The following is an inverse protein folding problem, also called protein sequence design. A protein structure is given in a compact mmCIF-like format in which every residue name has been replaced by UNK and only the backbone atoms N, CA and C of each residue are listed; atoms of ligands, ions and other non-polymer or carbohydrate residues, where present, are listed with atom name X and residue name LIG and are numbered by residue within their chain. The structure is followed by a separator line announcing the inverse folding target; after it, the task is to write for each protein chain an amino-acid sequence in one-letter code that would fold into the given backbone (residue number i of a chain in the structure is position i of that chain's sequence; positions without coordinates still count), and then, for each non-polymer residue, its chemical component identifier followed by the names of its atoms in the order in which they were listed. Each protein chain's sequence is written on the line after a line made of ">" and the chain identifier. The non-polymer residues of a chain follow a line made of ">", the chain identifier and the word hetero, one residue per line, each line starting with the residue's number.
data_IF_700044407923
#
_entry.id   IF_700044407923
#
_cell.length_a   1.000
_cell.length_b   1.000
_cell.length_c   1.000
_cell.angle_alpha   90.00
_cell.angle_beta   90.00
_cell.angle_gamma   90.00
#
_symmetry.space_group_name_H-M   'P 1'
#
loop_
_entity.id
_entity.type
_entity.pdbx_description
1 polymer ?
#
# COMPACT_ATOMS: atom_id res chain seq x y z
N UNK A 1 -10.70 5.89 -28.00
CA UNK A 1 -9.60 5.19 -28.04
C UNK A 1 -8.56 6.27 -27.06
N UNK A 2 -8.56 7.67 -27.27
CA UNK A 2 -7.96 8.49 -26.55
C UNK A 2 -7.44 8.76 -24.60
N UNK A 3 -8.98 8.30 -24.16
CA UNK A 3 -8.46 8.06 -22.81
C UNK A 3 -7.38 7.09 -22.30
N UNK A 4 -7.73 6.41 -22.86
CA UNK A 4 -6.71 4.83 -21.73
C UNK A 4 -5.23 5.25 -22.50
N UNK A 5 -4.83 5.07 -23.58
CA UNK A 5 -3.52 6.04 -23.59
C UNK A 5 -2.78 7.04 -22.76
N UNK A 6 -3.57 8.03 -22.28
CA UNK A 6 -3.44 9.03 -21.14
C UNK A 6 -3.04 8.47 -20.16
N UNK A 7 -3.84 7.24 -19.66
CA UNK A 7 -4.15 6.85 -18.10
C UNK A 7 -2.44 5.92 -18.26
N UNK A 8 -2.00 5.10 -19.71
CA UNK A 8 -1.25 4.25 -19.58
C UNK A 8 0.41 5.08 -19.21
N UNK A 9 0.56 6.48 -19.93
CA UNK A 9 1.53 7.43 -19.92
C UNK A 9 1.29 8.05 -19.08
N UNK A 10 -0.25 8.35 -17.84
CA UNK A 10 0.27 9.11 -17.18
C UNK A 10 1.42 9.19 -15.64
N UNK A 11 1.99 7.97 -15.72
CA UNK A 11 2.61 7.87 -14.49
C UNK A 11 4.08 8.48 -14.78
N UNK A 12 4.53 8.68 -16.51
CA UNK A 12 5.36 9.00 -17.31
C UNK A 12 5.66 10.88 -16.63
N UNK A 13 4.46 11.59 -16.91
CA UNK A 13 3.74 12.89 -16.83
C UNK A 13 3.66 13.35 -16.07
N UNK A 14 3.16 12.57 -14.83
CA UNK A 14 2.73 13.06 -13.52
C UNK A 14 4.46 13.27 -12.50
N UNK A 15 4.07 15.07 -11.74
CA UNK A 15 5.62 15.07 -10.92
C UNK A 15 5.59 14.46 -9.39
N UNK A 16 5.64 13.54 -9.20
CA UNK A 16 5.60 12.51 -7.99
C UNK A 16 6.47 12.95 -7.06
N UNK A 17 6.43 13.02 -5.96
CA UNK A 17 7.35 13.43 -4.73
C UNK A 17 6.95 12.39 -3.71
N UNK A 18 7.86 11.78 -2.78
CA UNK A 18 8.24 11.41 -1.34
C UNK A 18 7.31 13.05 -0.54
N UNK A 19 6.24 12.87 0.05
CA UNK A 19 6.20 13.81 0.99
C UNK A 19 6.84 13.58 2.64
N UNK A 20 6.04 12.72 3.13
CA UNK A 20 6.27 12.28 4.80
C UNK A 20 5.94 10.90 4.95
N UNK A 21 6.55 10.39 5.92
CA UNK A 21 6.10 9.12 6.33
C UNK A 21 5.46 9.57 7.77
N UNK A 22 4.13 8.97 8.07
CA UNK A 22 3.52 8.88 9.28
C UNK A 22 3.45 7.60 9.97
N UNK A 23 3.54 7.83 11.46
CA UNK A 23 3.56 6.72 12.40
C UNK A 23 3.64 7.50 13.59
N UNK A 24 3.38 6.35 14.51
CA UNK A 24 2.51 6.68 15.85
C UNK A 24 3.99 6.54 16.97
N UNK A 25 3.47 7.39 17.90
CA UNK A 25 4.83 8.03 18.85
C UNK A 25 4.00 7.51 20.35
N UNK A 26 4.61 6.90 21.50
CA UNK A 26 4.01 7.40 22.56
C UNK A 26 3.85 7.97 23.59
N UNK A 27 5.16 8.82 23.74
CA UNK A 27 5.58 10.33 23.83
C UNK A 27 5.96 11.18 22.94
N UNK A 28 5.22 12.40 22.60
CA UNK A 28 5.25 13.69 21.38
C UNK A 28 6.84 14.48 21.84
N UNK A 29 6.78 14.48 23.03
CA UNK A 29 7.97 15.17 23.38
C UNK A 29 8.97 14.83 23.49
N UNK A 30 9.39 13.55 24.06
CA UNK A 30 10.15 12.87 24.35
C UNK A 30 10.85 12.65 23.12
N UNK A 31 9.81 11.84 21.83
CA UNK A 31 10.51 11.91 20.32
C UNK A 31 10.76 13.37 19.91
N UNK A 32 10.06 14.09 19.89
CA UNK A 32 10.71 15.60 19.41
C UNK A 32 12.21 16.04 19.44
N UNK A 33 12.40 15.66 21.20
CA UNK A 33 13.71 16.41 21.89
C UNK A 33 14.69 15.21 21.31
N UNK A 34 14.50 13.74 21.31
CA UNK A 34 15.43 12.67 20.91
C UNK A 34 15.70 13.21 19.24
N UNK A 35 14.51 13.17 18.12
CA UNK A 35 15.07 13.77 16.95
C UNK A 35 15.76 15.47 16.42
N UNK A 36 15.60 16.12 17.85
CA UNK A 36 16.19 17.39 17.54
C UNK A 36 17.64 17.12 17.98
N UNK A 37 18.28 16.78 19.18
CA UNK A 37 19.06 16.85 19.96
C UNK A 37 19.89 15.56 19.70
N UNK A 38 19.49 14.03 18.82
CA UNK A 38 20.64 13.20 18.42
C UNK A 38 20.78 12.91 16.97
N UNK A 39 19.40 13.15 16.09
CA UNK A 39 19.49 13.36 14.68
C UNK A 39 19.91 14.53 13.92
N UNK A 40 19.46 15.69 14.54
CA UNK A 40 19.98 17.48 14.38
C UNK A 40 18.52 17.76 13.12
N UNK A 41 17.19 16.62 13.47
CA UNK A 41 16.32 17.36 12.79
C UNK A 41 15.73 18.66 13.31
N UNK A 42 14.48 19.04 12.45
CA UNK A 42 14.11 20.45 13.23
C UNK A 42 12.66 20.31 13.64
N UNK A 43 12.12 20.96 14.25
CA UNK A 43 10.50 20.37 14.38
C UNK A 43 10.21 22.36 13.10
N UNK A 44 9.49 21.31 12.13
CA UNK A 44 8.80 22.48 11.02
C UNK A 44 7.44 22.91 11.78
N UNK A 45 6.22 21.90 11.69
CA UNK A 45 5.49 22.32 12.08
C UNK A 45 4.74 21.23 13.33
N UNK A 46 3.87 21.86 14.10
CA UNK A 46 3.27 21.05 15.32
C UNK A 46 1.32 21.35 15.34
N UNK A 47 0.69 20.22 15.55
CA UNK A 47 -0.73 20.75 15.21
C UNK A 47 -1.13 19.77 16.20
N UNK A 48 -2.00 20.70 16.87
CA UNK A 48 -3.22 19.76 18.21
C UNK A 48 -4.69 19.72 17.21
N UNK A 49 -4.85 18.38 17.39
CA UNK A 49 -6.57 17.97 17.16
C UNK A 49 -7.25 17.38 18.10
N UNK A 50 -7.73 18.17 19.37
CA UNK A 50 -8.29 17.92 20.43
C UNK A 50 -9.79 17.31 20.53
N UNK A 51 -10.31 17.81 19.67
CA UNK A 51 -11.47 17.06 18.88
C UNK A 51 -11.78 15.40 18.74
N UNK A 52 -10.44 15.24 17.70
CA UNK A 52 -10.28 13.70 17.38
C UNK A 52 -9.42 13.00 18.10
N UNK A 53 -8.76 13.85 19.27
CA UNK A 53 -7.52 12.99 20.67
C UNK A 53 -6.58 13.20 19.84
N UNK A 54 -5.89 13.56 19.00
CA UNK A 54 -4.41 12.94 18.80
C UNK A 54 -3.68 15.02 18.56
N UNK A 55 -2.10 14.52 18.34
CA UNK A 55 -1.27 15.97 17.89
C UNK A 55 0.01 15.09 16.71
N UNK A 56 -0.49 16.28 16.38
CA UNK A 56 0.94 15.83 15.16
C UNK A 56 2.47 16.80 15.35
N UNK A 57 3.68 16.02 14.88
CA UNK A 57 4.31 17.19 14.94
C UNK A 57 5.54 16.35 13.58
N UNK A 58 5.71 17.52 12.77
CA UNK A 58 6.45 17.44 11.14
C UNK A 58 8.18 17.51 11.37
N UNK A 59 8.75 16.91 11.31
CA UNK A 59 10.10 16.86 12.07
C UNK A 59 11.37 16.91 10.33
N UNK A 60 12.24 17.41 10.28
CA UNK A 60 12.96 16.87 8.90
C UNK A 60 14.60 17.78 9.05
N UNK A 61 14.98 17.80 7.98
CA UNK A 61 16.23 18.56 7.60
C UNK A 61 16.76 19.59 6.68
N UNK A 62 15.04 20.20 6.28
CA UNK A 62 14.54 21.21 5.54
C UNK A 62 12.94 21.28 5.33
N UNK A 63 11.88 22.36 4.68
CA UNK A 63 10.64 22.78 3.98
C UNK A 63 10.31 21.57 4.32
N UNK A 64 8.84 21.34 4.33
CA UNK A 64 8.06 20.35 3.65
C UNK A 64 7.93 20.15 2.36
N UNK A 65 8.08 21.82 1.06
CA UNK A 65 7.50 21.95 0.18
C UNK A 65 8.94 21.26 -0.88
N UNK A 66 10.44 21.13 0.03
CA UNK A 66 11.05 20.55 -0.94
C UNK A 66 11.63 19.58 0.00
N UNK A 67 11.32 19.60 1.43
CA UNK A 67 12.46 17.61 1.94
C UNK A 67 11.01 16.89 1.91
N UNK A 68 11.66 15.57 2.65
CA UNK A 68 11.19 14.80 2.74
C UNK A 68 11.08 14.89 4.47
N UNK A 69 9.70 14.57 5.35
CA UNK A 69 9.77 14.56 6.11
C UNK A 69 9.00 13.73 7.29
N UNK A 70 9.42 13.29 8.57
CA UNK A 70 8.57 12.52 9.65
C UNK A 70 7.23 13.22 10.34
N UNK A 71 6.22 12.85 9.87
CA UNK A 71 4.92 13.14 10.70
C UNK A 71 4.72 11.91 11.96
N UNK A 72 4.96 12.82 12.87
CA UNK A 72 4.78 12.00 14.09
C UNK A 72 2.89 11.97 14.35
N UNK A 73 2.26 11.21 14.93
CA UNK A 73 1.03 11.33 15.13
C UNK A 73 1.30 10.65 16.95
N UNK A 74 0.74 10.99 17.66
CA UNK A 74 0.34 11.02 19.40
C UNK A 74 -1.02 11.04 19.25
N UNK A 75 -1.55 9.48 20.20
CA UNK A 75 -2.72 9.87 20.33
C UNK A 75 -2.84 9.89 21.82
N UNK A 76 -4.03 10.31 22.30
CA UNK A 76 -4.21 10.47 23.82
C UNK A 76 -3.99 9.47 24.25
N UNK A 77 -3.21 9.79 25.71
CA UNK A 77 -3.14 8.09 26.71
C UNK A 77 -2.95 7.19 26.01
N UNK A 78 -2.11 7.44 24.58
CA UNK A 78 -2.04 5.78 24.18
C UNK A 78 -0.28 6.08 24.14
N UNK A 79 0.59 5.63 24.70
CA UNK A 79 1.84 5.22 25.25
C UNK A 79 2.91 4.09 24.68
N UNK A 80 2.06 3.13 23.55
CA UNK A 80 3.15 2.55 22.97
C UNK A 80 2.48 1.65 21.60
N UNK A 81 3.32 0.83 20.78
CA UNK A 81 2.55 0.75 19.76
C UNK A 81 3.42 -0.37 19.29
N UNK A 82 2.43 -1.17 18.86
CA UNK A 82 3.38 -2.82 18.10
C UNK A 82 3.56 -2.33 16.87
N UNK A 83 5.62 -2.02 16.73
CA UNK A 83 5.74 -2.18 15.21
C UNK A 83 5.49 -3.06 14.17
N UNK A 84 5.45 -4.17 14.68
CA UNK A 84 5.44 -5.47 14.01
C UNK A 84 6.46 -5.95 13.32
N UNK A 85 6.15 -6.76 12.16
CA UNK A 85 8.15 -7.52 11.79
C UNK A 85 8.12 -7.15 10.29
N UNK A 86 6.95 -6.63 9.30
CA UNK A 86 6.91 -5.80 8.28
C UNK A 86 7.63 -4.65 7.93
N UNK A 87 7.66 -3.67 9.19
CA UNK A 87 8.91 -2.41 9.33
C UNK A 87 10.08 -2.29 9.30
N UNK A 88 10.86 -2.10 8.62
CA UNK A 88 12.36 -2.14 8.56
C UNK A 88 13.04 -1.22 9.05
N UNK A 89 13.04 -0.34 8.63
CA UNK A 89 13.67 0.84 9.28
C UNK A 89 13.69 2.31 8.75
N UNK A 90 13.76 3.20 9.03
CA UNK A 90 14.14 4.73 8.76
C UNK A 90 15.78 4.71 8.34
N UNK A 91 16.34 5.92 7.36
CA UNK A 91 17.50 5.47 6.97
C UNK A 91 17.92 7.37 7.30
N UNK A 92 18.97 7.57 7.66
CA UNK A 92 19.52 8.84 7.94
C UNK A 92 21.39 9.03 7.24
N UNK A 93 21.28 9.65 6.40
CA UNK A 93 22.69 10.11 5.69
C UNK A 93 23.09 11.25 6.44
N UNK A 94 24.71 11.01 6.74
CA UNK A 94 25.41 11.92 7.99
C UNK A 94 26.79 11.62 7.09
N UNK A 95 27.30 13.06 7.23
CA UNK A 95 29.22 12.98 7.05
C UNK A 95 29.74 12.06 7.67
N UNK A 96 29.19 12.18 9.44
CA UNK A 96 30.09 11.78 10.38
C UNK A 96 28.92 10.55 11.01
N UNK A 97 28.84 9.34 11.00
CA UNK A 97 28.58 8.29 11.70
C UNK A 97 28.82 8.05 12.80
N UNK A 98 29.95 8.17 13.07
CA UNK A 98 30.24 8.04 14.67
C UNK A 98 29.86 9.34 15.94
N UNK A 99 30.08 10.42 14.82
CA UNK A 99 29.89 11.59 15.93
C UNK A 99 28.17 11.61 16.24
N UNK A 100 27.11 11.21 15.97
CA UNK A 100 25.85 11.06 15.52
C UNK A 100 25.67 9.81 16.60
N UNK A 101 25.90 8.88 16.49
CA UNK A 101 25.79 7.70 17.34
C UNK A 101 26.55 8.13 18.88
N UNK A 102 27.75 8.76 19.00
CA UNK A 102 27.28 9.41 20.25
C UNK A 102 27.06 10.04 20.92
N UNK A 103 25.87 10.91 19.69
CA UNK A 103 24.80 12.01 20.48
C UNK A 103 23.59 10.90 20.90
N UNK A 104 23.27 10.04 20.31
CA UNK A 104 22.54 9.41 20.69
C UNK A 104 22.91 8.24 21.74
N UNK A 105 24.14 7.97 21.83
CA UNK A 105 24.27 7.55 23.07
C UNK A 105 24.26 8.12 24.60
N UNK A 106 25.03 9.35 24.01
CA UNK A 106 24.62 10.42 25.27
C UNK A 106 23.65 10.84 25.75
N UNK A 107 22.86 10.24 25.26
CA UNK A 107 20.71 10.74 25.17
C UNK A 107 20.08 9.80 25.53
N UNK A 108 20.86 8.51 26.25
CA UNK A 108 20.45 7.23 26.52
C UNK A 108 19.93 6.39 25.33
N UNK A 109 19.95 6.46 23.95
CA UNK A 109 19.51 6.29 22.69
C UNK A 109 20.21 4.90 22.52
N UNK A 110 19.35 4.26 22.26
CA UNK A 110 19.88 2.42 21.91
C UNK A 110 20.61 2.27 20.33
N UNK A 111 21.77 1.84 20.67
CA UNK A 111 22.92 1.64 19.46
C UNK A 111 22.64 -0.01 19.43
N UNK A 112 21.96 -0.05 18.37
CA UNK A 112 21.91 -2.10 17.71
C UNK A 112 23.20 -2.32 17.33
N UNK A 113 23.83 -0.98 16.30
CA UNK A 113 24.35 -1.63 15.92
C UNK A 113 25.64 -1.08 15.69
N UNK A 114 27.19 -0.84 16.06
CA UNK A 114 28.09 0.19 15.94
C UNK A 114 28.57 0.43 14.60
N UNK A 115 28.88 1.76 14.27
CA UNK A 115 29.54 2.11 13.30
C UNK A 115 30.74 1.44 12.66
N UNK A 116 30.53 1.35 11.56
CA UNK A 116 31.23 0.61 10.74
C UNK A 116 31.27 -0.43 9.38
N UNK A 117 31.71 -0.75 8.49
CA UNK A 117 31.11 -1.41 7.04
C UNK A 117 30.79 -2.02 6.74
N UNK A 118 29.52 -1.57 6.22
CA UNK A 118 28.67 -2.65 6.12
C UNK A 118 29.15 -3.61 5.83
N UNK A 119 28.64 -5.46 6.01
CA UNK A 119 29.02 -6.94 5.43
C UNK A 119 29.13 -6.93 3.47
N UNK A 120 30.43 -7.22 3.42
CA UNK A 120 30.54 -7.09 1.28
C UNK A 120 30.16 -5.89 1.26
N UNK A 121 30.61 -4.83 1.94
CA UNK A 121 30.51 -3.44 1.28
C UNK A 121 31.22 -2.60 2.08
N UNK A 122 31.58 -1.14 1.44
CA UNK A 122 32.69 -0.13 1.74
C UNK A 122 31.77 0.59 2.74
N UNK A 123 30.45 0.96 2.50
CA UNK A 123 30.22 2.00 3.05
C UNK A 123 29.88 1.70 4.72
N UNK A 124 30.25 3.05 5.53
CA UNK A 124 30.02 2.95 7.05
C UNK A 124 28.76 2.80 7.31
N UNK A 125 28.35 2.32 8.05
CA UNK A 125 27.18 2.11 8.56
C UNK A 125 26.50 1.69 10.17
N UNK A 126 25.79 2.28 10.76
CA UNK A 126 24.92 2.30 12.09
C UNK A 126 23.62 2.41 12.34
N UNK A 127 23.23 1.54 12.99
CA UNK A 127 21.65 1.06 13.94
C UNK A 127 21.94 1.32 14.99
N UNK A 128 20.49 2.57 15.25
CA UNK A 128 19.90 2.88 16.44
C UNK A 128 18.56 2.96 16.58
N UNK A 129 18.22 3.24 18.02
CA UNK A 129 16.18 2.77 18.10
C UNK A 129 16.38 4.12 18.66
N UNK A 130 14.92 4.75 18.28
CA UNK A 130 13.88 5.71 19.11
C UNK A 130 13.78 5.44 20.09
N UNK A 131 13.29 6.01 20.71
CA UNK A 131 12.23 6.08 22.08
C UNK A 131 11.27 4.92 21.87
N UNK A 132 10.68 5.12 20.76
CA UNK A 132 9.49 4.14 21.09
C UNK A 132 10.32 2.34 20.17
N UNK A 133 11.13 2.33 19.73
CA UNK A 133 12.15 1.25 19.41
C UNK A 133 12.01 1.22 17.67
N UNK A 134 11.55 2.03 16.97
CA UNK A 134 11.89 2.41 15.68
C UNK A 134 13.20 2.42 15.21
N UNK A 135 13.59 1.17 14.12
CA UNK A 135 15.08 1.42 13.81
C UNK A 135 15.62 2.94 13.03
N UNK A 136 16.83 3.35 13.29
CA UNK A 136 17.06 4.29 12.49
C UNK A 136 18.12 3.83 12.13
N UNK A 137 18.62 3.35 10.77
CA UNK A 137 20.01 3.14 9.85
C UNK A 137 20.92 4.78 9.18
N UNK A 138 21.98 4.66 9.96
CA UNK A 138 22.89 5.90 9.75
C UNK A 138 23.96 5.28 8.61
N UNK A 139 23.95 6.41 8.01
CA UNK A 139 24.58 6.06 6.40
C UNK A 139 25.62 6.99 6.49
N UNK A 140 26.70 6.65 6.19
CA UNK A 140 28.09 7.58 5.76
C UNK A 140 28.20 8.16 4.94
N UNK A 141 28.07 9.19 4.14
CA UNK A 141 27.73 9.35 2.84
C UNK A 141 28.50 11.22 2.93
N UNK A 142 28.82 11.39 1.57
CA UNK A 142 28.84 12.89 1.87
C UNK A 142 27.82 13.94 1.86
N UNK A 143 27.89 15.33 1.60
CA UNK A 143 26.67 16.30 1.56
C UNK A 143 25.60 15.85 0.55
N UNK A 144 24.33 15.73 1.38
CA UNK A 144 23.24 15.17 0.13
C UNK A 144 22.10 16.31 0.29
N UNK A 145 21.12 16.81 -0.63
CA UNK A 145 20.29 17.39 -0.68
C UNK A 145 19.33 17.21 0.76
N UNK A 146 19.55 15.48 0.59
CA UNK A 146 17.60 14.63 1.57
C UNK A 146 18.46 13.85 2.31
N UNK A 147 19.03 14.25 3.61
CA UNK A 147 19.52 13.59 4.73
C UNK A 147 18.42 12.80 4.96
N UNK A 148 16.84 12.67 5.34
CA UNK A 148 16.35 11.74 5.50
C UNK A 148 16.20 10.58 4.72
N UNK A 149 16.87 9.76 3.98
CA UNK A 149 17.17 9.05 2.87
C UNK A 149 16.33 8.03 2.18
N UNK A 150 16.27 7.23 3.59
CA UNK A 150 15.14 5.83 3.16
C UNK A 150 14.07 5.64 4.18
N UNK A 151 12.69 4.72 3.67
CA UNK A 151 11.70 3.83 4.03
C UNK A 151 11.93 2.38 3.98
N UNK A 152 12.40 1.54 4.46
CA UNK A 152 13.09 0.25 4.11
C UNK A 152 11.41 -0.42 5.21
N UNK A 153 11.08 -1.40 3.92
CA UNK A 153 10.02 -2.55 4.36
C UNK A 153 10.44 -3.37 3.79
N UNK A 154 9.67 -4.85 4.83
CA UNK A 154 10.03 -6.22 4.23
C UNK A 154 8.52 -6.47 3.50
N UNK A 155 9.37 -7.09 2.03
CA UNK A 155 8.10 -7.80 0.94
C UNK A 155 8.31 -9.13 0.82
N UNK A 156 6.83 -10.12 0.85
CA UNK A 156 7.08 -11.23 0.77
C UNK A 156 7.46 -12.22 -0.43
N UNK A 157 7.16 -11.25 -1.88
CA UNK A 157 7.67 -11.33 -2.65
C UNK A 157 8.08 -10.19 -3.75
N UNK A 158 9.39 -9.71 -3.91
CA UNK A 158 10.24 -8.76 -4.49
C UNK A 158 10.08 -8.07 -5.59
N UNK A 159 9.82 -9.05 -6.87
CA UNK A 159 9.48 -8.77 -8.21
C UNK A 159 8.11 -8.49 -8.12
N UNK A 160 7.30 -9.06 -7.26
CA UNK A 160 5.46 -8.80 -7.36
C UNK A 160 5.47 -7.24 -7.26
N UNK A 161 6.54 -6.69 -6.02
CA UNK A 161 6.51 -5.34 -5.19
C UNK A 161 6.88 -4.29 -5.78
N UNK A 162 8.19 -4.97 -6.47
CA UNK A 162 9.14 -4.19 -7.81
C UNK A 162 7.55 -3.78 -8.87
N UNK A 163 7.16 -5.06 -9.54
CA UNK A 163 5.97 -4.27 -10.37
C UNK A 163 4.59 -3.60 -10.19
N UNK A 164 4.77 -3.68 -8.73
CA UNK A 164 3.54 -2.91 -8.31
C UNK A 164 4.23 -1.32 -7.87
N UNK A 165 5.13 -0.72 -7.76
CA UNK A 165 5.89 0.44 -7.31
C UNK A 165 5.85 1.16 -8.74
N UNK A 166 6.68 0.10 -9.62
CA UNK A 166 6.93 0.66 -11.42
C UNK A 166 5.66 0.63 -11.32
N UNK A 167 4.54 0.21 -11.87
CA UNK A 167 2.97 0.20 -12.43
C UNK A 167 2.07 1.12 -12.00
N UNK A 168 1.84 0.99 -10.40
CA UNK A 168 0.74 1.75 -9.70
C UNK A 168 1.55 2.54 -9.50
N UNK A 169 2.73 3.35 -9.23
CA UNK A 169 3.15 4.38 -8.29
C UNK A 169 4.18 5.02 -9.65
N UNK A 170 5.01 4.41 -10.54
CA UNK A 170 5.34 4.85 -11.85
C UNK A 170 6.85 5.26 -11.30
N UNK A 171 7.56 4.71 -10.28
CA UNK A 171 8.58 4.43 -9.58
C UNK A 171 9.73 3.80 -10.21
N UNK A 172 10.65 4.06 -10.57
CA UNK A 172 11.95 3.59 -11.29
C UNK A 172 13.05 2.64 -9.82
N UNK A 173 12.86 1.17 -10.42
CA UNK A 173 14.09 0.22 -9.90
C UNK A 173 15.23 0.40 -9.96
N UNK A 174 16.17 1.72 -8.89
CA UNK A 174 17.44 2.49 -8.86
C UNK A 174 18.49 1.61 -8.75
N UNK A 175 18.37 0.39 -7.95
CA UNK A 175 19.03 -0.56 -7.33
C UNK A 175 18.65 -1.77 -7.05
N UNK A 176 19.21 -3.03 -7.74
CA UNK A 176 18.95 -4.32 -6.88
C UNK A 176 19.76 -4.74 -6.45
N UNK A 177 19.64 -5.64 -5.15
CA UNK A 177 20.75 -6.35 -4.74
C UNK A 177 20.96 -7.50 -4.01
N UNK A 178 21.51 -8.47 -4.35
CA UNK A 178 21.50 -10.13 -4.14
C UNK A 178 22.48 -10.25 -2.96
N UNK A 179 21.94 -10.77 -2.15
CA UNK A 179 23.03 -11.26 -1.05
C UNK A 179 22.68 -13.05 -0.53
N UNK A 180 22.70 -13.77 -1.48
CA UNK A 180 22.74 -15.41 -1.26
C UNK A 180 23.40 -15.84 -0.13
N UNK A 181 24.57 -15.15 0.41
CA UNK A 181 25.14 -15.60 1.76
C UNK A 181 24.59 -15.40 2.79
N UNK A 182 23.62 -14.08 3.08
CA UNK A 182 22.72 -13.93 3.77
C UNK A 182 21.51 -13.91 3.74
N UNK A 183 21.06 -14.64 2.40
CA UNK A 183 19.47 -14.57 2.48
C UNK A 183 18.20 -14.08 2.37
N UNK A 184 19.17 -12.88 1.58
CA UNK A 184 18.40 -11.50 1.30
C UNK A 184 18.40 -10.97 -0.30
N UNK A 185 17.18 -10.19 -0.78
CA UNK A 185 17.50 -9.30 -2.15
C UNK A 185 16.69 -8.04 -1.58
N UNK A 186 17.37 -7.16 -1.81
CA UNK A 186 16.95 -5.65 -1.59
C UNK A 186 16.88 -4.93 -2.96
N UNK A 187 15.66 -4.54 -3.14
CA UNK A 187 15.21 -3.46 -4.15
C UNK A 187 14.92 -1.99 -3.95
N UNK A 188 15.88 -1.04 -4.38
CA UNK A 188 15.41 0.63 -4.07
C UNK A 188 14.44 1.37 -5.07
N UNK A 189 13.87 1.30 -4.84
CA UNK A 189 12.49 2.27 -5.73
C UNK A 189 12.92 3.68 -5.48
N UNK A 190 12.61 4.37 -6.45
CA UNK A 190 12.38 6.10 -6.12
C UNK A 190 12.16 6.65 -7.06
N UNK A 191 11.63 8.02 -7.04
CA UNK A 191 11.68 8.93 -8.09
C UNK A 191 12.59 9.50 -8.76
N UNK A 192 14.31 9.77 -8.00
CA UNK A 192 15.22 10.35 -8.45
C UNK A 192 16.24 9.89 -8.26
N UNK A 193 17.67 10.06 -8.38
CA UNK A 193 18.73 9.08 -7.82
C UNK A 193 18.74 8.66 -7.04
N UNK A 194 19.32 8.04 -6.33
CA UNK A 194 19.23 7.06 -5.09
C UNK A 194 20.07 8.36 -3.96
N UNK A 195 20.86 8.58 -4.48
CA UNK A 195 21.79 10.19 -3.53
C UNK A 195 21.40 11.52 -3.40
N UNK A 196 20.33 11.44 -4.18
CA UNK A 196 19.20 13.03 -4.80
C UNK A 196 18.18 13.22 -3.79
N UNK A 197 17.79 11.57 -3.24
CA UNK A 197 16.40 12.32 -3.16
C UNK A 197 15.84 10.90 -2.17
N UNK A 198 14.94 10.93 -1.20
CA UNK A 198 14.73 10.07 -0.45
C UNK A 198 14.13 8.29 -1.47
N UNK A 199 14.26 6.92 -1.21
CA UNK A 199 13.76 5.80 -1.54
C UNK A 199 13.28 5.00 -0.95
N UNK A 200 12.51 4.23 -1.45
CA UNK A 200 11.23 3.08 -0.77
C UNK A 200 12.59 1.80 -0.74
N UNK A 201 12.94 1.36 0.01
CA UNK A 201 13.99 0.19 0.40
C UNK A 201 12.79 -1.15 0.19
N UNK A 202 12.98 -1.75 -0.51
CA UNK A 202 12.06 -3.55 -0.27
C UNK A 202 13.21 -4.35 0.13
N UNK A 203 13.16 -4.92 0.91
CA UNK A 203 13.71 -5.94 1.89
C UNK A 203 12.91 -7.78 1.66
N UNK A 204 13.39 -8.71 0.48
CA UNK A 204 12.86 -9.39 0.83
C UNK A 204 13.88 -10.74 1.70
N UNK A 205 13.02 -11.38 2.73
CA UNK A 205 13.88 -12.65 3.06
C UNK A 205 13.71 -13.94 2.43
N UNK A 206 14.70 -14.52 2.32
CA UNK A 206 14.45 -15.77 1.47
C UNK A 206 13.32 -17.06 2.10
N UNK A 207 12.56 -17.10 1.25
CA UNK A 207 11.48 -17.97 1.90
C UNK A 207 10.52 -17.35 3.07
N UNK A 208 10.08 -16.09 3.32
CA UNK A 208 9.68 -15.37 4.30
C UNK A 208 8.80 -14.46 3.78
N UNK A 209 7.77 -15.09 3.30
CA UNK A 209 6.23 -14.39 2.67
C UNK A 209 5.50 -13.51 2.95
N UNK A 210 5.57 -13.85 5.14
CA UNK A 210 4.44 -12.92 5.19
C UNK A 210 5.00 -12.36 6.74
N UNK A 211 4.73 -11.03 6.99
CA UNK A 211 5.61 -10.40 8.04
C UNK A 211 3.93 -9.56 8.87
N UNK A 212 3.64 -9.27 9.85
CA UNK A 212 2.99 -8.56 10.71
C UNK A 212 3.08 -7.14 10.44
N UNK A 213 2.37 -5.83 10.61
CA UNK A 213 1.99 -4.68 9.69
C UNK A 213 2.56 -3.87 11.04
N UNK A 214 1.97 -4.33 12.38
CA UNK A 214 1.70 -4.01 13.44
C UNK A 214 0.70 -2.72 13.42
N UNK A 215 1.18 -2.11 14.68
CA UNK A 215 0.14 -0.87 14.65
C UNK A 215 0.78 0.60 14.43
N UNK A 216 1.34 0.10 14.50
CA UNK A 216 3.07 1.74 14.74
C UNK A 216 3.04 2.76 13.67
N UNK A 217 3.68 2.16 12.31
CA UNK A 217 4.26 2.80 11.45
C UNK A 217 2.54 2.56 10.67
N UNK A 218 2.31 3.78 10.08
CA UNK A 218 1.20 4.22 9.32
C UNK A 218 0.86 3.99 7.92
N UNK A 219 1.85 4.93 7.04
CA UNK A 219 1.72 4.87 5.49
C UNK A 219 3.04 6.13 5.63
N UNK A 220 3.02 6.34 4.44
CA UNK A 220 4.25 6.85 3.50
C UNK A 220 3.41 7.38 2.29
N UNK A 221 3.26 9.29 2.59
CA UNK A 221 2.61 9.69 1.50
C UNK A 221 3.39 10.17 0.48
N UNK A 222 2.71 10.44 -0.73
CA UNK A 222 3.18 10.60 -2.37
C UNK A 222 2.29 11.46 -2.91
N UNK A 223 3.26 12.85 -3.08
CA UNK A 223 2.24 13.94 -3.76
C UNK A 223 2.25 13.53 -4.91
N UNK A 224 1.14 14.16 -5.96
CA UNK A 224 0.66 14.00 -7.81
C UNK A 224 -0.09 14.95 -7.99
N UNK A 225 0.03 15.15 -9.45
CA UNK A 225 -0.32 16.23 -9.93
C UNK A 225 -1.86 16.15 -9.93
N UNK A 226 -2.60 14.85 -10.06
CA UNK A 226 -3.79 14.56 -9.83
C UNK A 226 -3.84 13.01 -9.10
N UNK A 227 -4.91 13.42 -8.37
CA UNK A 227 -4.60 11.74 -7.14
C UNK A 227 -6.07 10.99 -8.12
N UNK A 228 -6.64 11.49 -9.02
CA UNK A 228 -8.11 11.05 -9.52
C UNK A 228 -7.00 9.84 -10.40
N UNK A 229 -6.62 10.37 -11.44
CA UNK A 229 -5.59 9.67 -12.52
C UNK A 229 -4.58 8.75 -11.75
N UNK A 230 -3.74 9.13 -10.59
CA UNK A 230 -2.96 8.30 -10.35
C UNK A 230 -4.18 6.95 -8.77
N UNK A 231 -4.83 7.34 -8.37
CA UNK A 231 -5.60 6.11 -8.07
C UNK A 231 -6.47 5.16 -8.71
N UNK A 232 -6.52 5.95 -10.44
CA UNK A 232 -7.23 5.08 -11.25
C UNK A 232 -5.98 3.30 -11.07
N UNK A 233 -4.81 4.00 -11.29
CA UNK A 233 -3.70 2.80 -11.10
C UNK A 233 -3.47 1.81 -10.34
N UNK A 234 -3.41 2.76 -9.09
CA UNK A 234 -3.30 1.81 -7.56
C UNK A 234 -4.85 0.77 -7.63
N UNK A 235 -5.62 0.95 -7.75
CA UNK A 235 -6.77 -0.13 -7.22
C UNK A 235 -6.93 -1.68 -7.98
N UNK A 236 -7.12 -1.97 -6.90
CA UNK A 236 -6.81 -3.37 -7.40
C UNK A 236 -8.17 -3.91 -8.74
N UNK A 237 -7.52 -4.12 -9.57
CA UNK A 237 -8.46 -4.01 -11.28
C UNK A 237 -10.02 -4.90 -10.51
N UNK A 238 -10.67 -4.20 -10.82
CA UNK A 238 -12.37 -5.14 -11.01
C UNK A 238 -12.76 -5.89 -12.29
N UNK A 239 -13.83 -6.40 -12.30
CA UNK A 239 -14.02 -6.68 -13.39
C UNK A 239 -14.55 -5.69 -14.63
N UNK A 240 -14.25 -4.17 -14.00
CA UNK A 240 -14.29 -3.41 -15.27
C UNK A 240 -13.48 -3.53 -16.02
N UNK A 241 -12.09 -4.22 -15.80
CA UNK A 241 -11.28 -4.28 -17.56
C UNK A 241 -11.61 -5.37 -18.28
N UNK A 242 -12.52 -6.59 -17.54
CA UNK A 242 -13.18 -7.42 -18.79
C UNK A 242 -13.92 -6.54 -19.47
N UNK A 243 -15.18 -5.21 -19.21
CA UNK A 243 -15.75 -3.72 -20.00
C UNK A 243 -14.63 -3.44 -20.47
N UNK A 244 -13.80 -2.72 -20.44
CA UNK A 244 -12.37 -1.97 -21.02
C UNK A 244 -12.12 -2.91 -21.90
N UNK A 245 -11.17 -4.12 -21.79
CA UNK A 245 -10.60 -4.99 -23.13
C UNK A 245 -12.23 -4.90 -24.51
N UNK A 246 -12.87 -5.54 -23.70
CA UNK A 246 -14.43 -5.31 -24.45
C UNK A 246 -14.99 -4.28 -25.23
N UNK A 247 -13.93 -3.10 -25.11
CA UNK A 247 -14.60 -1.71 -25.06
C UNK A 247 -16.47 -1.37 -25.18
N UNK A 248 -16.72 -1.84 -23.95
CA UNK A 248 -18.13 -1.71 -23.52
C UNK A 248 -17.61 -0.49 -22.47
N UNK A 249 -18.72 0.24 -22.76
CA UNK A 249 -18.85 1.57 -21.41
C UNK A 249 -19.08 1.05 -19.89
N UNK A 250 -18.88 1.29 -19.25
CA UNK A 250 -18.88 0.81 -17.80
C UNK A 250 -18.67 1.66 -16.89
N UNK A 251 -19.71 1.83 -16.02
CA UNK A 251 -19.86 2.43 -14.65
C UNK A 251 -20.11 1.55 -13.41
N UNK A 252 -18.71 2.24 -12.46
CA UNK A 252 -18.89 2.04 -10.82
C UNK A 252 -19.75 2.69 -9.78
N UNK A 253 -20.34 1.58 -9.30
CA UNK A 253 -21.40 2.14 -7.96
C UNK A 253 -20.99 1.44 -6.75
N UNK A 254 -21.16 2.78 -5.55
CA UNK A 254 -20.86 2.23 -4.36
C UNK A 254 -21.76 2.25 -3.66
N UNK A 255 -22.61 1.01 -3.09
CA UNK A 255 -23.76 0.23 -2.70
C UNK A 255 -23.59 0.67 -1.26
N UNK A 256 -24.02 1.46 -0.44
CA UNK A 256 -24.54 1.40 0.94
C UNK A 256 -25.48 1.31 1.38
N UNK A 257 -25.61 0.36 1.94
CA UNK A 257 -25.89 -0.94 2.32
C UNK A 257 -27.51 -1.59 1.62
N UNK A 258 -27.81 -2.62 1.97
CA UNK A 258 -28.90 -3.16 0.87
C UNK A 258 -29.54 -4.09 2.47
N UNK A 259 -30.69 -3.48 3.06
CA UNK A 259 -31.67 -3.62 3.70
C UNK A 259 -31.91 -5.51 4.07
N UNK A 260 -31.41 -6.39 2.86
CA UNK A 260 -32.10 -7.82 3.39
C UNK A 260 -30.84 -8.26 3.73
N UNK A 261 -29.29 -8.03 3.73
CA UNK A 261 -28.46 -9.20 3.97
C UNK A 261 -26.96 -8.34 4.44
N UNK A 262 -27.37 -7.54 5.42
CA UNK A 262 -26.33 -6.90 6.69
C UNK A 262 -24.86 -6.55 5.83
N UNK A 263 -25.05 -5.83 4.38
CA UNK A 263 -23.92 -5.57 3.76
C UNK A 263 -23.38 -4.47 4.10
N UNK A 264 -22.17 -4.28 4.94
CA UNK A 264 -21.52 -3.05 5.05
C UNK A 264 -21.20 -2.22 4.09
N UNK A 265 -20.71 -2.91 2.95
CA UNK A 265 -19.77 -1.90 1.64
C UNK A 265 -19.81 -2.57 0.46
N UNK A 266 -20.60 -2.30 -0.66
CA UNK A 266 -20.58 -2.89 -1.61
C UNK A 266 -19.69 -2.22 -2.90
N UNK A 267 -19.89 -2.84 -3.78
CA UNK A 267 -19.15 -2.17 -5.14
C UNK A 267 -19.65 -3.04 -6.25
N UNK A 268 -20.88 -2.22 -7.06
CA UNK A 268 -21.53 -2.36 -8.35
C UNK A 268 -20.84 -2.08 -9.20
N UNK A 269 -20.64 -2.69 -10.28
CA UNK A 269 -19.95 -2.49 -11.47
C UNK A 269 -21.14 -3.25 -12.49
N UNK A 270 -21.46 -2.21 -13.56
CA UNK A 270 -22.83 -1.79 -14.18
C UNK A 270 -21.69 -1.78 -15.96
N UNK A 271 -22.59 -2.37 -16.80
CA UNK A 271 -22.46 -2.18 -18.17
C UNK A 271 -23.25 -1.49 -18.49
N UNK A 272 -22.61 -0.82 -20.10
CA UNK A 272 -24.13 -0.12 -20.77
C UNK A 272 -24.70 -1.06 -21.81
N UNK A 273 -26.17 -0.97 -21.48
CA UNK A 273 -27.03 -1.70 -22.05
C UNK A 273 -28.03 -1.22 -22.79
N UNK A 274 -28.01 -0.86 -24.27
CA UNK A 274 -28.18 0.02 -25.32
C UNK A 274 -30.08 0.03 -24.92
N UNK A 275 -30.55 -1.63 -25.73
CA UNK A 275 -31.71 -1.98 -25.43
C UNK A 275 -32.56 -1.31 -23.83
N UNK A 276 -31.97 -1.06 -23.25
CA UNK A 276 -32.75 -0.61 -21.79
C UNK A 276 -32.47 0.63 -21.49
N UNK A 277 -31.34 1.42 -22.36
CA UNK A 277 -31.33 3.02 -22.22
C UNK A 277 -30.52 2.91 -21.31
N UNK A 278 -29.84 2.11 -20.76
CA UNK A 278 -29.42 2.49 -19.18
C UNK A 278 -27.98 1.39 -18.52
N UNK A 279 -27.21 2.06 -18.06
CA UNK A 279 -26.62 1.07 -17.36
C UNK A 279 -27.26 0.01 -16.16
N UNK A 280 -26.50 -1.10 -16.89
CA UNK A 280 -26.98 -2.13 -15.40
C UNK A 280 -26.33 -3.44 -15.03
N UNK A 281 -26.17 -3.70 -13.87
CA UNK A 281 -25.15 -4.00 -12.76
C UNK A 281 -24.78 -5.82 -13.55
N UNK A 282 -23.44 -5.69 -13.95
CA UNK A 282 -23.22 -6.92 -14.18
C UNK A 282 -22.35 -7.80 -13.36
N UNK A 283 -21.72 -7.14 -12.44
CA UNK A 283 -21.28 -7.91 -10.77
C UNK A 283 -20.93 -6.96 -9.79
N UNK A 284 -21.54 -7.99 -8.53
CA UNK A 284 -21.44 -6.41 -7.36
C UNK A 284 -20.09 -7.57 -6.53
N UNK A 285 -19.35 -6.83 -5.76
CA UNK A 285 -18.68 -7.79 -4.50
C UNK A 285 -19.04 -6.40 -3.05
N UNK A 286 -19.24 -7.38 -2.26
CA UNK A 286 -19.67 -7.02 -0.80
C UNK A 286 -19.13 -7.90 0.23
N UNK A 287 -19.01 -6.90 1.29
CA UNK A 287 -18.51 -7.81 2.22
C UNK A 287 -20.03 -7.70 3.40
N UNK A 288 -19.69 -9.01 3.48
CA UNK A 288 -20.76 -10.03 4.33
C UNK A 288 -20.56 -10.08 5.79
N UNK A 289 -19.32 -10.00 5.89
CA UNK A 289 -19.30 -9.58 7.72
C UNK A 289 -19.06 -10.87 7.51
N UNK A 290 -19.82 -11.66 8.99
CA UNK A 290 -19.79 -13.07 9.58
C UNK A 290 -20.88 -13.92 9.02
N UNK A 291 -22.31 -13.08 8.46
CA UNK A 291 -23.01 -13.41 8.61
C UNK A 291 -23.49 -15.04 7.45
N UNK A 292 -22.60 -14.78 6.08
CA UNK A 292 -22.41 -16.42 5.50
C UNK A 292 -21.80 -17.42 6.53
N UNK A 293 -20.30 -17.02 7.31
CA UNK A 293 -19.61 -17.80 7.98
C UNK A 293 -20.36 -18.60 9.15
N UNK A 294 -21.79 -17.51 9.40
CA UNK A 294 -22.15 -18.35 11.17
C UNK A 294 -23.38 -19.25 10.49
N UNK A 295 -23.74 -19.13 9.72
CA UNK A 295 -24.40 -20.78 8.80
C UNK A 295 -23.73 -21.40 8.68
N UNK A 296 -22.35 -21.71 7.86
CA UNK A 296 -21.85 -22.00 7.20
C UNK A 296 -20.73 -23.12 8.31
N UNK A 297 -20.95 -22.22 9.87
CA UNK A 297 -19.76 -22.71 11.17
C UNK A 297 -18.26 -22.82 10.43
N UNK A 298 -18.23 -21.95 9.38
CA UNK A 298 -16.79 -21.18 9.26
C UNK A 298 -16.04 -20.69 10.47
N UNK A 299 -14.91 -20.92 11.28
CA UNK A 299 -14.54 -20.11 12.50
C UNK A 299 -12.93 -20.25 11.71
N UNK A 300 -12.27 -19.37 12.37
CA UNK A 300 -10.79 -19.15 12.84
C UNK A 300 -10.38 -19.16 13.82
N UNK A 301 -9.31 -19.54 14.29
CA UNK A 301 -8.54 -19.17 15.98
C UNK A 301 -7.48 -17.73 15.77
N UNK A 302 -7.98 -16.96 16.24
CA UNK A 302 -7.13 -15.83 16.34
C UNK A 302 -5.49 -16.22 17.12
N UNK A 303 -4.50 -15.72 16.71
CA UNK A 303 -3.12 -15.95 16.71
C UNK A 303 -3.03 -15.20 18.09
N UNK A 304 -3.40 -13.99 18.49
CA UNK A 304 -3.64 -13.72 19.94
C UNK A 304 -5.37 -13.43 20.83
N UNK A 305 -5.00 -13.94 21.95
CA UNK A 305 -6.35 -13.95 22.80
C UNK A 305 -6.82 -12.13 22.47
N UNK A 306 -7.89 -12.58 22.29
CA UNK A 306 -8.51 -10.89 22.88
C UNK A 306 -9.33 -10.80 24.16
N UNK A 307 -8.76 -9.76 24.59
CA UNK A 307 -9.28 -9.32 25.49
C UNK A 307 -10.86 -9.37 25.46
N UNK A 308 -11.42 -10.11 26.38
CA UNK A 308 -13.09 -10.15 26.35
C UNK A 308 -12.77 -11.17 27.01
N UNK A 309 -13.45 -11.09 28.42
CA UNK A 309 -14.12 -11.57 29.85
C UNK A 309 -13.36 -12.98 29.98
N UNK A 310 -13.20 -13.02 31.09
CA UNK A 310 -12.75 -14.43 31.88
C UNK A 310 -13.92 -15.07 32.12
N UNK A 311 -13.42 -16.24 31.81
CA UNK A 311 -13.50 -17.51 32.27
C UNK A 311 -12.81 -18.40 32.32
N UNK A 312 -12.09 -18.58 33.64
CA UNK A 312 -11.29 -19.98 33.85
C UNK A 312 -12.07 -20.90 33.82
N UNK A 313 -11.47 -22.65 33.39
CA UNK A 313 -11.50 -23.82 33.11
C UNK A 313 -11.39 -24.42 32.13
N UNK A 314 -10.12 -24.45 30.91
CA UNK A 314 -9.88 -25.41 30.21
C UNK A 314 -8.98 -25.00 29.17
N UNK A 315 -7.99 -25.48 28.99
CA UNK A 315 -6.97 -25.26 27.60
C UNK A 315 -7.41 -24.66 27.69
N UNK A 316 -5.56 -23.07 27.76
CA UNK A 316 -5.24 -22.00 26.77
C UNK A 316 -5.51 -21.52 25.53
N UNK A 317 -6.39 -22.41 24.71
CA UNK A 317 -6.62 -22.09 23.27
C UNK A 317 -7.60 -20.75 22.96
N UNK A 318 -7.41 -19.43 22.14
CA UNK A 318 -8.00 -18.38 21.83
C UNK A 318 -9.47 -19.01 21.43
N UNK A 319 -10.60 -18.40 21.65
CA UNK A 319 -12.33 -18.84 21.35
C UNK A 319 -12.38 -18.45 20.15
N UNK A 320 -12.16 -19.57 19.01
CA UNK A 320 -13.02 -19.26 17.58
C UNK A 320 -13.45 -18.48 17.06
N UNK A 321 -13.49 -17.81 16.19
CA UNK A 321 -14.52 -16.71 16.19
C UNK A 321 -14.67 -16.49 14.40
N UNK A 322 -16.54 -16.46 13.90
CA UNK A 322 -16.57 -16.84 12.95
C UNK A 322 -15.23 -15.74 11.42
N UNK A 323 -15.14 -16.03 10.36
CA UNK A 323 -14.95 -15.63 9.12
C UNK A 323 -15.15 -14.42 8.86
N UNK A 324 -14.70 -13.44 8.51
CA UNK A 324 -15.68 -12.37 7.58
C UNK A 324 -15.46 -12.91 6.03
N UNK A 325 -16.71 -13.09 5.25
CA UNK A 325 -16.71 -13.41 3.95
C UNK A 325 -16.93 -12.43 3.09
N UNK A 326 -15.93 -12.50 2.17
CA UNK A 326 -16.56 -11.67 0.57
C UNK A 326 -17.46 -12.45 -0.46
N UNK A 327 -18.62 -11.70 -0.77
CA UNK A 327 -19.42 -12.54 -1.47
C UNK A 327 -19.59 -11.15 -3.14
N UNK A 328 -18.92 -12.23 -3.68
CA UNK A 328 -18.75 -11.87 -5.26
C UNK A 328 -19.06 -12.46 -6.34
N UNK A 329 -20.30 -11.50 -7.60
CA UNK A 329 -20.63 -12.01 -8.61
C UNK A 329 -19.02 -12.18 -9.28
N UNK A 330 -18.59 -12.70 -10.08
CA UNK A 330 -17.51 -12.73 -11.23
C UNK A 330 -18.03 -12.08 -12.10
N UNK A 331 -19.18 -12.44 -13.09
CA UNK A 331 -19.58 -12.16 -13.64
C UNK A 331 -21.24 -12.42 -14.28
N UNK A 332 -22.79 -11.85 -14.01
CA UNK A 332 -23.50 -12.08 -14.27
C UNK A 332 -23.98 -12.35 -15.77
N UNK A 333 -24.22 -13.73 -15.97
CA UNK A 333 -23.94 -14.23 -17.38
C UNK A 333 -25.31 -13.93 -18.23
N UNK A 334 -25.95 -13.83 -17.80
CA UNK A 334 -27.37 -13.29 -18.34
C UNK A 334 -27.18 -11.72 -19.03
N UNK A 335 -26.78 -11.31 -18.23
CA UNK A 335 -26.60 -9.59 -18.17
C UNK A 335 -25.30 -9.45 -19.16
N UNK A 336 -24.57 -10.31 -19.08
CA UNK A 336 -22.97 -10.08 -19.92
C UNK A 336 -23.29 -10.64 -21.24
N UNK A 337 -24.41 -11.68 -21.60
CA UNK A 337 -24.62 -11.68 -22.94
C UNK A 337 -25.50 -10.76 -23.48
N UNK A 338 -26.53 -10.18 -22.45
CA UNK A 338 -27.15 -9.29 -23.43
C UNK A 338 -26.45 -8.05 -23.55
N UNK A 339 -25.21 -7.91 -22.93
CA UNK A 339 -24.25 -6.67 -23.67
C UNK A 339 -23.58 -6.21 -24.21
N UNK A 340 -22.98 -8.19 -24.64
CA UNK A 340 -22.27 -7.92 -25.89
C UNK A 340 -23.14 -8.46 -27.24
N UNK A 341 -23.87 -8.96 -26.83
CA UNK A 341 -24.42 -8.97 -27.83
C UNK A 341 -25.07 -7.25 -28.69
N UNK A 342 -26.04 -6.47 -27.77
CA UNK A 342 -26.24 -5.32 -28.27
C UNK A 342 -25.74 -4.12 -28.42
N UNK A 343 -24.57 -4.34 -27.70
CA UNK A 343 -23.34 -3.89 -27.93
C UNK A 343 -22.46 -3.82 -29.27
N UNK A 344 -22.64 -5.23 -29.95
CA UNK A 344 -21.63 -5.35 -30.72
C UNK A 344 -22.77 -5.38 -32.43
N UNK A 345 -24.17 -6.01 -32.22
CA UNK A 345 -24.85 -5.75 -32.75
C UNK A 345 -24.49 -5.06 -34.08
N UNK A 346 -24.65 -5.42 -35.77
CA UNK A 346 -24.53 -4.60 -36.79
C UNK A 346 -26.43 -4.50 -37.12
N UNK A 347 -26.05 -2.92 -37.84
CA UNK A 347 -27.57 -2.52 -38.90
C UNK A 347 -28.55 -4.08 -39.73
N UNK A 348 -27.28 -5.30 -39.81
CA UNK A 348 -28.05 -6.39 -40.48
C UNK A 348 -28.05 -7.48 -39.87
N UNK A 349 -27.94 -7.35 -38.59
CA UNK A 349 -28.32 -8.48 -37.44
C UNK A 349 -27.20 -9.48 -37.51
N UNK A 350 -26.46 -8.54 -37.95
CA UNK A 350 -25.05 -9.73 -37.34
C UNK A 350 -24.49 -9.21 -36.44
N UNK A 351 -23.84 -9.79 -35.28
CA UNK A 351 -22.78 -9.09 -33.76
C UNK A 351 -21.29 -9.48 -34.64
N UNK A 352 -20.80 -8.47 -34.35
CA UNK A 352 -19.36 -8.60 -34.06
C UNK A 352 -18.39 -9.30 -32.80
N UNK A 353 -17.71 -10.48 -32.84
CA UNK A 353 -17.06 -10.84 -31.97
C UNK A 353 -16.15 -10.19 -31.18
N UNK A 354 -16.20 -9.25 -30.02
CA UNK A 354 -14.96 -8.80 -29.55
C UNK A 354 -13.57 -9.29 -29.48
N UNK A 355 -12.47 -8.85 -30.18
CA UNK A 355 -11.66 -9.37 -30.17
C UNK A 355 -10.68 -10.44 -29.27
N UNK A 356 -11.33 -10.00 -28.38
CA UNK A 356 -10.00 -10.86 -26.89
C UNK A 356 -10.80 -11.79 -27.00
N UNK A 357 -12.23 -12.10 -27.42
CA UNK A 357 -13.56 -13.50 -27.52
C UNK A 357 -13.10 -14.35 -28.78
N UNK A 358 -12.48 -14.05 -29.47
CA UNK A 358 -12.09 -14.55 -31.02
C UNK A 358 -11.55 -16.07 -30.72
N UNK A 359 -10.33 -15.96 -29.67
CA UNK A 359 -9.54 -17.36 -29.30
C UNK A 359 -10.42 -18.27 -28.67
N UNK A 360 -11.29 -17.83 -28.04
CA UNK A 360 -12.27 -18.59 -26.98
C UNK A 360 -13.52 -19.86 -28.12
N UNK A 361 -14.00 -18.30 -29.39
CA UNK A 361 -14.59 -19.05 -30.30
C UNK A 361 -14.54 -19.77 -31.39
N UNK A 362 -12.98 -20.12 -31.03
CA UNK A 362 -12.66 -20.59 -32.38
C UNK A 362 -11.95 -20.07 -33.40
N UNK A 363 -11.76 -18.71 -33.08
CA UNK A 363 -11.35 -18.01 -34.31
C UNK A 363 -12.53 -17.49 -34.94
N UNK A 364 -14.02 -17.41 -34.81
CA UNK A 364 -15.19 -16.73 -35.15
C UNK A 364 -14.87 -15.16 -34.85
N UNK A 365 -15.45 -14.58 -35.82
CA UNK A 365 -15.11 -12.74 -36.05
C UNK A 365 -16.96 -12.26 -35.85
N UNK A 366 -17.55 -12.82 -36.38
CA UNK A 366 -18.54 -12.13 -36.64
C UNK A 366 -19.68 -14.17 -36.23
N UNK A 367 -20.88 -13.55 -35.54
CA UNK A 367 -22.09 -14.14 -35.74
C UNK A 367 -23.44 -13.94 -36.52
N UNK A 368 -23.63 -14.51 -37.65
CA UNK A 368 -24.42 -13.98 -38.50
C UNK A 368 -26.07 -14.53 -38.34
N UNK A 369 -26.79 -13.85 -38.62
CA UNK A 369 -28.44 -14.21 -38.18
C UNK A 369 -28.74 -15.74 -39.49
N UNK A 370 -28.67 -16.46 -39.12
CA UNK A 370 -29.95 -17.99 -39.37
C UNK A 370 -30.57 -16.94 -40.71
N UNK A 371 -30.66 -16.74 -42.05
CA UNK A 371 -31.70 -17.27 -43.07
C UNK A 371 -32.90 -18.26 -42.67
N UNK A 372 -34.01 -17.66 -42.19
CA UNK A 372 -35.10 -18.67 -41.68
C UNK A 372 -35.79 -18.97 -43.78
#
# INVERSE_FOLDING_TARGET
>A
MAENADLVEWPKKDKRRFLHVVYRVGDLDRTIQFYTECFGMKVLRKRDVPEEKYSNAFLGFGPETSNFVVELTYNYGVSSYDIGTGFGHFAISTQDVSKMVEAVRAKGGNVTREPGPVKGGGSVIAFVKDPDGYTFELIQRGPTPEPLCQVMLRVGDLDRAIKFYEKALGMRLLRRIERPEYKYTIGMMGYAEEYESIVLELTYNYGVTEYTKGNAYAQIAIGTDDVYKSAELVQPVPPQRVFTCLSISSARRKCLSCADLKINIGFDIEAWMPGLGRFGEISSASNCTDYQSRRLGIRFRPSEPLQTGSKKGKANLPSTKFVHTLNATACAVPRMMVCLLENYQQEDGSVVIPEPLRAFMGGIEVIKPKLR
#
